data_IF_046811121790
#
_entry.id   IF_046811121790
#
_cell.length_a   1.000
_cell.length_b   1.000
_cell.length_c   1.000
_cell.angle_alpha   90.00
_cell.angle_beta   90.00
_cell.angle_gamma   90.00
#
_symmetry.space_group_name_H-M   'P 1'
#
loop_
_entity.id
_entity.type
_entity.pdbx_description
1 polymer ?
#
# COMPACT_ATOMS: atom_id res chain seq x y z
N UNK A 1 5.32 -9.27 8.15
CA UNK A 1 5.29 -9.21 7.23
C UNK A 1 7.07 -8.26 6.65
N UNK A 2 7.70 -8.95 5.55
CA UNK A 2 8.90 -8.39 5.17
C UNK A 2 8.77 -7.64 3.64
N UNK A 3 9.05 -6.75 3.29
CA UNK A 3 8.79 -5.92 1.93
C UNK A 3 9.95 -6.16 1.05
N UNK A 4 9.95 -6.36 -0.20
CA UNK A 4 11.17 -6.37 -1.26
C UNK A 4 10.93 -4.96 -1.79
N UNK A 5 12.12 -4.28 -1.08
CA UNK A 5 12.58 -3.18 -1.76
C UNK A 5 13.57 -3.19 -3.24
N UNK A 6 12.71 -2.60 -3.61
CA UNK A 6 13.53 -2.19 -5.48
C UNK A 6 14.47 -1.20 -4.78
N UNK A 7 15.80 -1.58 -6.06
CA UNK A 7 16.39 -0.64 -6.08
C UNK A 7 16.15 0.12 -7.32
N UNK A 8 15.75 1.32 -6.63
CA UNK A 8 15.22 2.48 -7.12
C UNK A 8 16.13 3.80 -6.76
N UNK A 9 16.98 3.99 -7.65
CA UNK A 9 18.36 5.53 -7.28
C UNK A 9 17.72 6.23 -6.78
N UNK A 10 16.12 6.76 -7.17
CA UNK A 10 15.98 7.90 -6.63
C UNK A 10 14.66 8.17 -5.53
N UNK A 11 14.14 6.90 -4.82
CA UNK A 11 12.69 6.60 -4.31
C UNK A 11 12.75 4.98 -3.27
N UNK A 12 12.62 5.14 -1.89
CA UNK A 12 12.53 3.60 -1.32
C UNK A 12 11.09 3.18 -1.70
N UNK A 13 11.27 1.90 -2.93
CA UNK A 13 9.78 1.63 -3.40
C UNK A 13 10.34 0.09 -2.37
N UNK A 14 9.06 -0.67 -2.50
CA UNK A 14 8.78 -2.31 -2.27
C UNK A 14 7.55 -2.52 -2.81
N UNK A 15 7.84 -4.23 -3.19
CA UNK A 15 6.38 -4.47 -3.28
C UNK A 15 6.43 -5.39 -1.76
N UNK A 16 5.76 -5.61 -1.31
CA UNK A 16 4.84 -6.26 -0.17
C UNK A 16 3.85 -7.22 -0.31
N UNK A 17 4.28 -8.60 0.58
CA UNK A 17 2.68 -9.23 -0.08
C UNK A 17 1.35 -8.39 0.85
N UNK A 18 -0.01 -9.57 0.65
CA UNK A 18 -0.62 -9.24 1.01
C UNK A 18 -1.00 -9.11 2.75
N UNK A 19 -1.61 -8.16 3.16
CA UNK A 19 -1.48 -8.51 4.83
C UNK A 19 -2.16 -9.65 4.95
N UNK A 20 -2.06 -10.73 5.94
CA UNK A 20 -2.95 -11.74 6.44
C UNK A 20 -4.76 -11.33 6.40
N UNK A 21 -4.79 -10.09 6.81
CA UNK A 21 -6.13 -10.14 7.46
C UNK A 21 -6.70 -10.40 8.70
N UNK A 22 -7.87 -10.04 8.34
CA UNK A 22 -8.81 -10.58 9.84
C UNK A 22 -7.87 -10.42 11.42
N UNK A 23 -7.78 -11.14 12.51
CA UNK A 23 -7.35 -11.03 13.35
C UNK A 23 -5.53 -10.94 13.33
N UNK A 24 -5.30 -11.48 12.21
CA UNK A 24 -3.72 -10.87 12.17
C UNK A 24 -3.33 -9.40 11.43
N UNK A 25 -3.99 -9.08 10.74
CA UNK A 25 -3.81 -7.75 9.96
C UNK A 25 -3.05 -6.61 10.71
N UNK A 26 -3.59 -6.60 12.22
CA UNK A 26 -2.61 -5.66 12.92
C UNK A 26 -1.18 -5.74 13.31
N UNK A 27 -0.90 -6.89 13.23
CA UNK A 27 0.34 -7.94 13.64
C UNK A 27 1.33 -7.28 12.47
N UNK A 28 0.51 -7.72 11.32
CA UNK A 28 1.27 -7.64 9.25
C UNK A 28 1.03 -6.08 9.42
N UNK A 29 0.75 -5.19 9.73
CA UNK A 29 0.23 -3.98 9.21
C UNK A 29 1.74 -3.51 10.17
N UNK A 30 1.53 -3.76 11.95
CA UNK A 30 2.93 -3.46 13.07
C UNK A 30 4.44 -4.27 12.37
N UNK A 31 4.80 -4.91 11.52
CA UNK A 31 5.43 -5.59 10.88
C UNK A 31 5.97 -4.66 9.91
N UNK A 32 5.28 -4.80 8.78
CA UNK A 32 5.61 -3.39 7.89
C UNK A 32 6.27 -1.93 7.99
N UNK A 33 5.51 -1.30 9.53
CA UNK A 33 6.16 -0.26 10.15
C UNK A 33 7.38 -0.48 10.78
N UNK A 34 7.81 -1.75 11.13
CA UNK A 34 9.15 -2.41 11.77
C UNK A 34 10.28 -2.34 10.14
N UNK A 35 9.48 -2.56 9.18
CA UNK A 35 10.41 -2.90 8.10
C UNK A 35 10.65 -1.44 7.55
N UNK A 36 10.17 -0.07 8.23
CA UNK A 36 10.54 0.72 7.90
C UNK A 36 9.49 1.44 6.91
N UNK A 37 8.24 0.62 6.37
CA UNK A 37 7.20 1.64 5.72
C UNK A 37 6.90 2.91 6.17
N UNK A 38 6.06 3.60 5.43
CA UNK A 38 5.81 4.86 5.56
C UNK A 38 4.56 4.84 5.09
N UNK A 39 4.30 4.26 3.47
CA UNK A 39 3.09 4.47 2.69
C UNK A 39 2.66 3.05 2.31
N UNK A 40 1.75 2.47 2.58
CA UNK A 40 0.98 1.38 1.94
C UNK A 40 0.18 2.18 0.83
N UNK A 41 0.40 1.03 -0.68
CA UNK A 41 -0.32 1.31 -1.79
C UNK A 41 -1.09 0.19 -1.87
N UNK A 42 -2.78 -0.01 -1.91
CA UNK A 42 -3.15 -1.12 -1.97
C UNK A 42 -3.86 -1.32 -3.43
N UNK A 43 -3.71 -2.09 -4.13
CA UNK A 43 -4.12 -1.94 -5.08
C UNK A 43 -5.84 -2.86 -5.50
N UNK A 44 -6.03 -3.62 -4.32
CA UNK A 44 -7.27 -4.42 -4.41
C UNK A 44 -8.47 -3.71 -4.41
N UNK A 45 -9.22 -3.90 -5.27
CA UNK A 45 -11.15 -3.76 -5.12
C UNK A 45 -12.08 -3.90 -3.64
N UNK A 46 -12.75 -3.15 -3.51
CA UNK A 46 -12.98 -3.18 -2.55
C UNK A 46 -13.87 -4.68 -1.81
N UNK A 47 -14.52 -5.60 -3.01
CA UNK A 47 -14.48 -6.73 -2.61
C UNK A 47 -13.68 -7.24 -2.49
N UNK A 48 -12.38 -7.38 -3.05
CA UNK A 48 -11.70 -8.22 -2.51
C UNK A 48 -11.05 -8.01 -1.06
N UNK A 49 -10.86 -6.60 -0.97
CA UNK A 49 -10.22 -6.71 0.94
C UNK A 49 -11.96 -6.88 1.61
N UNK A 50 -12.79 -6.94 1.59
CA UNK A 50 -13.49 -7.93 2.10
C UNK A 50 -13.78 -9.23 2.35
N UNK A 51 -13.93 -10.08 1.38
CA UNK A 51 -13.49 -11.37 0.69
C UNK A 51 -11.79 -11.45 1.83
N UNK A 52 -11.02 -10.55 1.18
CA UNK A 52 -9.59 -10.87 2.18
C UNK A 52 -9.30 -10.52 3.77
N UNK A 53 -10.46 -9.96 4.06
CA UNK A 53 -10.64 -9.54 5.62
C UNK A 53 -9.92 -8.66 5.95
N UNK A 54 -9.44 -7.45 4.86
CA UNK A 54 -8.52 -6.37 4.71
C UNK A 54 -9.80 -5.19 4.92
N UNK A 55 -10.85 -4.88 5.30
CA UNK A 55 -11.81 -4.26 5.67
C UNK A 55 -11.24 -2.65 6.28
N UNK A 56 -10.87 -3.37 7.69
CA UNK A 56 -10.26 -2.58 8.45
C UNK A 56 -8.51 -2.17 8.44
N UNK A 57 -8.19 -2.10 7.20
CA UNK A 57 -6.85 -2.00 6.66
C UNK A 57 -6.12 -0.37 6.82
N UNK A 58 -6.93 0.48 6.62
CA UNK A 58 -6.59 1.63 6.41
C UNK A 58 -7.05 2.42 7.83
N UNK A 59 -7.32 1.09 8.98
CA UNK A 59 -7.16 1.85 10.57
C UNK A 59 -6.40 1.32 10.66
N UNK A 60 -5.59 0.36 10.73
CA UNK A 60 -4.56 -0.61 11.24
C UNK A 60 -3.42 0.23 10.62
N UNK A 61 -3.18 0.76 9.40
CA UNK A 61 -2.04 1.40 8.86
C UNK A 61 -2.22 3.02 9.80
N UNK A 62 -3.67 3.73 10.17
CA UNK A 62 -3.56 4.62 10.37
C UNK A 62 -2.92 4.78 12.17
N UNK A 63 -3.19 3.23 12.63
CA UNK A 63 -2.91 3.16 14.12
C UNK A 63 -1.46 2.79 14.01
N UNK A 64 -1.00 2.15 12.85
CA UNK A 64 0.74 2.14 13.09
C UNK A 64 1.36 3.26 12.40
N UNK A 65 0.87 4.31 12.24
CA UNK A 65 1.81 5.45 11.82
C UNK A 65 2.21 5.47 10.09
N UNK A 66 1.49 4.28 9.81
CA UNK A 66 1.72 4.46 8.18
C UNK A 66 0.12 5.37 7.54
N UNK A 67 0.83 5.52 6.42
CA UNK A 67 -0.23 6.34 5.53
C UNK A 67 -0.80 5.01 4.58
N UNK A 68 -1.92 4.71 4.46
CA UNK A 68 -2.86 3.82 3.91
C UNK A 68 -3.48 4.90 2.30
N UNK A 69 -3.04 4.15 1.07
CA UNK A 69 -3.68 4.63 -0.31
C UNK A 69 -4.40 3.61 -0.81
N UNK A 70 -5.37 3.54 -1.38
CA UNK A 70 -6.13 3.12 -2.55
C UNK A 70 -6.30 3.02 -3.47
N UNK A 71 -5.94 2.42 -4.23
CA UNK A 71 -6.16 2.82 -6.37
C UNK A 71 -6.36 1.32 -6.76
N UNK A 72 -7.60 0.91 -7.15
CA UNK A 72 -7.85 -0.27 -7.26
C UNK A 72 -7.98 -0.72 -8.52
N UNK A 73 -7.42 -2.20 -8.98
CA UNK A 73 -7.17 -2.24 -10.19
C UNK A 73 -8.05 -4.20 -10.12
N UNK A 74 -8.79 -3.93 -11.25
CA UNK A 74 -9.72 -5.11 -11.26
C UNK A 74 -8.52 -6.45 -12.05
N UNK A 75 -8.61 -7.47 -11.61
CA UNK A 75 -8.14 -8.46 -11.94
C UNK A 75 -7.76 -8.81 -13.48
N UNK A 76 -6.64 -8.64 -13.74
CA UNK A 76 -6.42 -9.09 -15.22
C UNK A 76 -6.61 -7.77 -16.03
N UNK A 77 -7.17 -6.77 -15.86
CA UNK A 77 -7.60 -5.33 -16.19
C UNK A 77 -6.18 -4.33 -15.85
N UNK A 78 -6.44 -2.95 -16.64
CA UNK A 78 -5.56 -1.84 -16.10
C UNK A 78 -6.57 -0.90 -15.25
N UNK A 79 -5.91 0.10 -15.27
CA UNK A 79 -6.49 1.49 -14.53
C UNK A 79 -7.40 1.76 -15.53
N UNK A 80 -8.98 2.02 -15.17
CA UNK A 80 -9.61 2.39 -15.80
C UNK A 80 -9.55 4.47 -16.55
N UNK A 81 -8.94 4.59 -16.31
CA UNK A 81 -8.08 5.75 -16.71
C UNK A 81 -7.20 6.08 -16.09
N UNK A 82 -6.02 7.04 -17.61
CA UNK A 82 -4.49 6.92 -17.02
C UNK A 82 -4.47 8.65 -16.67
N UNK A 83 -5.59 9.69 -16.80
CA UNK A 83 -5.67 10.19 -16.04
C UNK A 83 -6.03 10.55 -14.19
N UNK A 84 -6.99 9.62 -13.84
CA UNK A 84 -7.01 9.03 -12.82
C UNK A 84 -5.55 8.58 -11.95
N UNK A 85 -4.74 7.67 -13.06
CA UNK A 85 -3.98 6.63 -12.24
C UNK A 85 -2.68 8.16 -12.00
N UNK A 86 -2.74 9.21 -13.77
CA UNK A 86 -1.25 10.32 -13.25
C UNK A 86 -2.09 11.09 -11.89
N UNK A 87 -3.00 11.74 -11.56
CA UNK A 87 -2.89 12.12 -10.37
C UNK A 87 -3.08 11.60 -9.20
N UNK A 88 -3.63 10.19 -9.28
CA UNK A 88 -2.27 9.40 -8.18
C UNK A 88 -1.23 9.80 -7.70
N UNK A 89 -0.66 9.28 -8.89
CA UNK A 89 0.83 9.00 -9.55
C UNK A 89 1.79 10.51 -8.30
N UNK A 90 0.85 11.46 -9.10
CA UNK A 90 1.16 12.85 -8.76
C UNK A 90 1.26 12.83 -6.70
N UNK A 91 0.03 12.28 -6.66
CA UNK A 91 0.18 12.18 -4.86
C UNK A 91 0.92 11.75 -4.22
N UNK A 92 1.64 10.53 -5.16
CA UNK A 92 2.88 9.73 -4.55
C UNK A 92 4.19 9.93 -4.34
N UNK A 93 4.00 10.92 -5.47
CA UNK A 93 5.55 11.92 -5.82
C UNK A 93 5.64 13.02 -4.74
N UNK A 94 4.54 13.52 -4.47
CA UNK A 94 4.76 14.36 -2.90
C UNK A 94 5.18 13.45 -2.13
N UNK A 95 4.71 12.40 -1.80
CA UNK A 95 5.62 11.32 -0.46
C UNK A 95 6.86 11.03 -0.73
N UNK A 96 7.39 10.62 -2.08
CA UNK A 96 8.53 10.36 -2.43
C UNK A 96 9.33 11.53 -1.75
N UNK A 97 9.27 12.55 -2.56
CA UNK A 97 9.51 14.00 -2.06
C UNK A 97 10.16 14.25 -0.96
N UNK A 98 8.94 13.60 0.03
CA UNK A 98 9.00 14.19 1.50
C UNK A 98 10.37 12.88 2.20
N UNK A 99 10.51 12.26 1.19
CA UNK A 99 11.69 10.82 1.85
C UNK A 99 11.09 9.66 2.51
N UNK A 100 9.60 9.43 2.28
CA UNK A 100 8.46 8.74 2.83
C UNK A 100 9.03 7.15 1.84
N UNK A 101 8.97 6.09 2.48
CA UNK A 101 9.15 4.77 1.72
C UNK A 101 7.80 4.08 1.37
N UNK A 102 7.71 3.95 0.10
CA UNK A 102 6.56 3.36 -0.29
C UNK A 102 6.42 2.19 -0.38
N UNK A 103 5.43 1.11 -0.27
CA UNK A 103 5.41 -0.15 -0.15
C UNK A 103 3.93 -0.70 -0.80
N UNK A 104 3.84 -1.10 -2.03
CA UNK A 104 2.63 -2.24 -3.02
C UNK A 104 2.24 -3.22 -2.97
N UNK A 105 1.13 -3.31 -2.76
CA UNK A 105 0.21 -4.75 -2.97
C UNK A 105 -1.03 -4.67 -3.48
#
# INVERSE_FOLDING_TARGET
MNPYWIDASACRLAILPRPRGYDWLSDDIAAARRAGVDVIVSALTESERQELGLSEEAKCCTESAIEFLSFPIEDRSLPNSERTLDAFLDSLDERVEQGKSVAIH
#
